data_IF_532506634376
#
_entry.id   IF_532506634376
#
_cell.length_a   1.000
_cell.length_b   1.000
_cell.length_c   1.000
_cell.angle_alpha   90.00
_cell.angle_beta   90.00
_cell.angle_gamma   90.00
#
_symmetry.space_group_name_H-M   'P 1'
#
loop_
_entity.id
_entity.type
_entity.pdbx_description
1 polymer ?
#
# COMPACT_ATOMS: atom_id res chain seq x y z
N UNK A 1 16.31 58.86 -28.90
CA UNK A 1 16.20 58.63 -27.65
C UNK A 1 14.88 59.05 -27.06
N UNK A 2 14.12 58.51 -26.66
CA UNK A 2 12.72 58.54 -26.23
C UNK A 2 12.03 57.25 -25.25
N UNK A 3 12.25 57.98 -23.66
CA UNK A 3 11.82 56.90 -22.97
C UNK A 3 10.58 56.52 -22.50
N UNK A 4 9.58 55.83 -22.64
CA UNK A 4 8.31 55.68 -22.15
C UNK A 4 8.26 54.62 -21.11
N UNK A 5 8.46 55.11 -19.55
CA UNK A 5 7.97 54.60 -18.70
C UNK A 5 6.52 54.30 -18.81
N UNK A 6 6.09 52.64 -18.71
CA UNK A 6 4.70 52.35 -18.08
C UNK A 6 4.74 51.94 -16.45
N UNK A 7 4.77 52.81 -15.63
CA UNK A 7 4.35 52.38 -14.41
C UNK A 7 2.94 52.09 -14.85
N UNK A 8 2.55 50.82 -14.28
CA UNK A 8 1.45 50.44 -14.60
C UNK A 8 0.86 48.87 -13.31
N UNK A 9 0.44 49.33 -12.47
CA UNK A 9 -0.96 49.15 -11.55
C UNK A 9 -0.69 48.02 -10.74
N UNK A 10 0.46 48.09 -9.21
CA UNK A 10 0.44 47.08 -8.31
C UNK A 10 -0.99 47.47 -7.72
N UNK A 11 -2.10 46.94 -8.21
CA UNK A 11 -3.18 46.74 -6.84
C UNK A 11 -4.12 45.51 -7.75
N UNK A 12 -3.95 44.22 -7.74
CA UNK A 12 -4.72 43.28 -7.44
C UNK A 12 -4.63 41.94 -6.93
N UNK A 13 -3.75 42.07 -5.41
CA UNK A 13 -3.77 40.82 -5.03
C UNK A 13 -4.50 40.81 -3.26
N UNK A 14 -5.10 41.62 -2.96
CA UNK A 14 -5.90 42.05 -1.87
C UNK A 14 -7.23 41.46 -1.96
N UNK A 15 -7.51 40.28 -2.24
CA UNK A 15 -8.81 39.68 -2.24
C UNK A 15 -8.91 37.68 -2.37
N UNK A 16 -8.19 37.46 -1.60
CA UNK A 16 -7.88 35.82 -1.40
C UNK A 16 -8.32 36.17 0.26
N UNK A 17 -9.58 36.33 0.41
CA UNK A 17 -10.07 36.50 1.54
C UNK A 17 -10.18 34.97 2.32
N UNK A 18 -10.00 34.92 3.80
CA UNK A 18 -10.38 33.69 4.68
C UNK A 18 -11.75 32.84 3.90
N UNK A 19 -11.44 32.08 2.59
CA UNK A 19 -12.49 30.88 3.19
C UNK A 19 -12.17 29.71 3.68
N UNK A 20 -12.56 30.38 5.36
CA UNK A 20 -12.05 28.59 6.40
C UNK A 20 -13.08 27.86 5.84
N UNK A 21 -13.27 27.96 5.22
CA UNK A 21 -14.70 26.51 4.60
C UNK A 21 -13.25 25.14 4.79
N UNK A 22 -14.13 23.98 5.18
CA UNK A 22 -13.39 22.39 5.23
C UNK A 22 -12.50 22.56 3.58
N UNK A 23 -11.20 22.52 3.00
CA UNK A 23 -10.85 22.19 2.47
C UNK A 23 -11.43 21.11 1.89
N UNK A 24 -11.99 21.52 0.59
CA UNK A 24 -12.70 20.55 -0.21
C UNK A 24 -11.65 19.15 -0.25
N UNK A 25 -12.19 18.20 0.26
CA UNK A 25 -11.38 16.94 0.81
C UNK A 25 -10.78 16.27 -0.91
N UNK A 26 -9.72 15.83 -0.70
CA UNK A 26 -8.20 15.72 -2.19
C UNK A 26 -8.96 15.26 -2.98
N UNK A 27 -10.42 14.17 -3.03
CA UNK A 27 -11.22 13.99 -3.96
C UNK A 27 -11.46 14.88 -5.27
N UNK A 28 -11.81 16.55 -4.65
CA UNK A 28 -11.39 18.26 -5.04
C UNK A 28 -10.84 18.36 -5.94
N UNK A 29 -9.50 18.09 -5.61
CA UNK A 29 -8.21 18.76 -6.50
C UNK A 29 -7.65 17.29 -7.44
N UNK A 30 -8.27 16.16 -7.10
CA UNK A 30 -7.83 14.85 -7.93
C UNK A 30 -8.88 14.70 -9.55
N UNK A 31 -9.79 16.10 -9.15
CA UNK A 31 -11.03 16.11 -10.68
C UNK A 31 -9.97 15.84 -12.19
N UNK A 32 -9.24 16.07 -11.89
CA UNK A 32 -7.92 15.79 -13.29
C UNK A 32 -7.25 14.22 -13.49
N UNK A 33 -7.64 13.30 -12.70
CA UNK A 33 -7.17 12.26 -12.69
C UNK A 33 -8.56 10.98 -12.19
N UNK A 34 -9.19 11.02 -13.27
CA UNK A 34 -10.43 9.96 -12.44
C UNK A 34 -9.74 8.91 -12.42
N UNK A 35 -8.93 8.23 -12.93
CA UNK A 35 -8.26 6.94 -12.94
C UNK A 35 -8.15 6.71 -11.54
N UNK A 36 -7.41 7.70 -10.45
CA UNK A 36 -6.67 6.86 -9.31
C UNK A 36 -7.90 7.58 -8.26
N UNK A 37 -8.95 8.16 -8.70
CA UNK A 37 -9.42 8.09 -7.87
C UNK A 37 -10.22 7.34 -7.63
N UNK A 38 -10.77 6.46 -9.07
CA UNK A 38 -11.52 5.05 -9.05
C UNK A 38 -10.51 3.83 -8.36
N UNK A 39 -9.01 3.81 -8.93
CA UNK A 39 -8.48 2.85 -8.26
C UNK A 39 -8.12 3.12 -6.20
N UNK A 40 -7.98 4.08 -5.88
CA UNK A 40 -8.22 4.56 -4.91
C UNK A 40 -9.69 4.21 -3.96
N UNK A 41 -10.83 4.39 -4.38
CA UNK A 41 -12.15 4.06 -4.32
C UNK A 41 -12.32 2.29 -4.21
N UNK A 42 -11.58 1.43 -5.26
CA UNK A 42 -11.68 0.12 -5.68
C UNK A 42 -10.51 -0.35 -4.26
N UNK A 43 -9.51 -0.10 -4.47
CA UNK A 43 -8.61 -0.66 -3.35
C UNK A 43 -8.75 -0.18 -1.49
N UNK A 44 -10.03 0.71 -1.26
CA UNK A 44 -10.25 1.22 -0.23
C UNK A 44 -11.99 -0.17 0.01
N UNK A 45 -12.18 -0.15 -1.02
CA UNK A 45 -13.68 -1.47 -1.27
C UNK A 45 -12.97 -3.06 -0.77
N UNK A 46 -11.83 -3.28 -1.87
CA UNK A 46 -10.85 -4.65 -1.31
C UNK A 46 -10.65 -4.16 -0.20
N UNK A 47 -9.75 -3.32 0.48
CA UNK A 47 -9.38 -3.79 1.74
C UNK A 47 -10.55 -3.49 3.19
N UNK A 48 -11.75 -2.99 2.82
CA UNK A 48 -12.41 -3.29 4.05
C UNK A 48 -12.97 -4.68 3.86
N UNK A 49 -12.86 -4.81 2.65
CA UNK A 49 -13.77 -6.65 2.05
C UNK A 49 -12.23 -7.46 2.80
N UNK A 50 -11.31 -7.28 2.92
CA UNK A 50 -10.40 -8.23 3.13
C UNK A 50 -9.98 -7.99 4.87
N UNK A 51 -10.24 -6.92 5.69
CA UNK A 51 -10.26 -6.18 6.95
C UNK A 51 -12.11 -7.45 7.69
N UNK A 52 -13.02 -7.24 6.77
CA UNK A 52 -13.58 -8.24 7.29
C UNK A 52 -13.41 -9.73 7.53
N UNK A 53 -12.96 -10.38 6.09
CA UNK A 53 -12.42 -11.81 5.87
C UNK A 53 -11.61 -11.92 7.26
N UNK A 54 -10.39 -10.79 7.81
CA UNK A 54 -9.68 -11.17 8.41
C UNK A 54 -10.02 -11.39 9.58
N UNK A 55 -11.26 -10.55 10.26
CA UNK A 55 -11.83 -10.22 11.58
C UNK A 55 -12.65 -11.60 11.60
N UNK A 56 -13.04 -12.37 10.94
CA UNK A 56 -13.66 -13.47 10.62
C UNK A 56 -13.11 -14.76 10.74
N UNK A 57 -11.98 -14.93 9.81
CA UNK A 57 -11.50 -15.98 9.59
C UNK A 57 -10.01 -16.25 9.76
N UNK A 58 -8.92 -15.13 9.42
CA UNK A 58 -7.62 -14.63 10.09
C UNK A 58 -7.47 -14.14 10.24
N UNK A 59 -7.29 -13.55 11.98
CA UNK A 59 -6.79 -12.55 12.79
C UNK A 59 -5.40 -11.94 12.96
N UNK A 60 -4.34 -13.38 12.41
CA UNK A 60 -3.36 -12.73 11.83
C UNK A 60 -2.95 -11.76 10.51
N UNK A 61 -3.44 -11.58 9.64
CA UNK A 61 -3.85 -10.56 8.82
C UNK A 61 -3.98 -9.55 9.16
N UNK A 62 -4.94 -9.46 10.26
CA UNK A 62 -5.44 -7.79 11.13
C UNK A 62 -4.69 -6.99 10.82
N UNK A 63 -3.46 -6.58 11.27
CA UNK A 63 -2.35 -5.83 11.53
C UNK A 63 -1.95 -5.20 10.23
N UNK A 64 -1.88 -5.91 9.24
CA UNK A 64 -1.27 -5.56 7.86
C UNK A 64 -2.46 -4.96 7.12
N UNK A 65 -3.51 -4.80 7.18
CA UNK A 65 -5.19 -4.38 6.91
C UNK A 65 -5.24 -2.96 7.29
N UNK A 66 -5.37 -3.10 8.92
CA UNK A 66 -5.13 -1.91 9.55
C UNK A 66 -3.95 -1.12 9.16
N UNK A 67 -3.05 -0.92 9.31
CA UNK A 67 -1.77 -0.40 8.87
C UNK A 67 -2.34 0.40 7.34
N UNK A 68 -2.62 -0.54 6.18
CA UNK A 68 -3.49 0.04 5.03
C UNK A 68 -4.40 0.42 4.94
N UNK A 69 -5.18 0.46 5.68
CA UNK A 69 -6.50 1.46 6.14
C UNK A 69 -6.51 2.79 6.65
N UNK A 70 -5.42 2.86 7.56
CA UNK A 70 -4.90 3.66 8.06
C UNK A 70 -3.76 4.85 6.92
N UNK A 71 -3.03 4.38 6.14
CA UNK A 71 -2.33 4.46 4.89
C UNK A 71 -3.56 5.10 3.93
N UNK A 72 -4.51 4.49 3.57
CA UNK A 72 -5.89 5.06 3.22
C UNK A 72 -6.32 6.42 3.00
N UNK A 73 -6.64 6.47 4.81
CA UNK A 73 -7.40 7.64 5.84
C UNK A 73 -6.29 8.21 5.58
N UNK A 74 -5.34 8.62 5.92
CA UNK A 74 -4.14 9.77 5.97
C UNK A 74 -4.40 9.97 4.29
N UNK A 75 -4.03 9.28 3.49
CA UNK A 75 -3.80 10.08 1.83
C UNK A 75 -5.23 10.61 1.35
N UNK A 76 -6.37 9.85 1.73
CA UNK A 76 -7.54 10.42 1.34
C UNK A 76 -7.16 12.09 2.52
N UNK A 77 -7.15 12.13 3.48
CA UNK A 77 -6.99 13.41 4.04
C UNK A 77 -5.88 14.26 3.28
N UNK A 78 -4.68 13.63 2.57
CA UNK A 78 -3.21 14.29 2.16
C UNK A 78 -3.88 14.31 0.40
N UNK A 79 -4.50 15.44 -0.14
CA UNK A 79 -4.27 15.33 -1.72
C UNK A 79 -3.38 14.39 -2.84
N UNK A 80 -2.25 14.64 -2.11
CA UNK A 80 -1.37 14.30 -3.01
C UNK A 80 -0.84 12.71 -2.47
N UNK A 81 -1.51 12.53 -1.28
CA UNK A 81 -0.97 11.11 -0.79
C UNK A 81 -1.95 9.62 -2.19
N UNK A 82 -2.94 9.93 -2.63
CA UNK A 82 -3.29 8.85 -3.52
C UNK A 82 -2.76 8.10 -4.32
N UNK A 83 -1.85 8.65 -5.35
CA UNK A 83 -1.08 7.74 -5.78
C UNK A 83 -0.36 6.71 -4.80
N UNK A 84 0.05 6.91 -3.74
CA UNK A 84 1.09 6.22 -2.65
C UNK A 84 0.09 4.71 -2.73
N UNK A 85 -1.30 5.00 -2.30
CA UNK A 85 -1.76 3.43 -2.05
C UNK A 85 -2.16 2.66 -3.48
N UNK A 86 -2.46 3.27 -4.24
CA UNK A 86 -2.13 2.77 -5.82
C UNK A 86 -1.24 1.79 -5.76
N UNK A 87 0.13 2.40 -5.75
CA UNK A 87 1.87 1.38 -6.00
C UNK A 87 1.65 0.85 -4.39
N UNK A 88 1.09 1.15 -3.60
CA UNK A 88 1.54 -0.32 -2.25
C UNK A 88 0.29 -1.12 -2.61
N UNK A 89 -0.91 -0.90 -3.20
CA UNK A 89 -1.56 -2.02 -3.51
C UNK A 89 -1.55 -2.80 -4.53
N UNK A 90 -0.35 -2.08 -5.95
CA UNK A 90 -0.21 -2.63 -7.20
C UNK A 90 0.77 -3.42 -6.63
N UNK A 91 1.79 -3.17 -5.72
CA UNK A 91 2.85 -3.87 -5.39
C UNK A 91 2.48 -5.19 -4.78
N UNK A 92 1.32 -4.87 -3.35
CA UNK A 92 0.61 -6.07 -2.56
C UNK A 92 0.01 -7.36 -4.03
N UNK A 93 -0.85 -6.60 -4.74
CA UNK A 93 -1.40 -7.86 -5.52
C UNK A 93 -0.84 -8.57 -6.39
N UNK A 94 0.74 -7.76 -6.85
CA UNK A 94 1.32 -8.07 -7.10
C UNK A 94 2.31 -9.63 -6.60
N UNK A 95 2.26 -9.03 -5.26
CA UNK A 95 3.49 -9.96 -4.38
C UNK A 95 2.39 -10.75 -4.18
N UNK A 96 0.92 -11.14 -4.32
CA UNK A 96 0.09 -12.16 -4.07
C UNK A 96 -0.04 -13.05 -5.03
N UNK A 97 -0.15 -12.23 -6.46
CA UNK A 97 0.46 -13.01 -7.73
C UNK A 97 1.04 -13.60 -8.00
N UNK A 98 2.35 -13.67 -7.39
CA UNK A 98 3.64 -14.59 -7.52
C UNK A 98 3.50 -15.39 -6.62
N UNK A 99 2.77 -15.59 -5.29
CA UNK A 99 2.26 -16.75 -4.02
C UNK A 99 1.56 -17.71 -4.87
N UNK A 100 0.45 -17.32 -5.76
CA UNK A 100 -0.21 -17.79 -6.34
C UNK A 100 0.62 -18.83 -7.41
N UNK A 101 1.51 -18.03 -8.48
CA UNK A 101 2.24 -19.28 -9.28
C UNK A 101 2.82 -19.92 -8.63
N UNK A 102 3.52 -19.89 -7.33
CA UNK A 102 4.01 -20.79 -6.66
C UNK A 102 3.18 -21.74 -6.69
N UNK A 103 2.47 -21.24 -5.86
CA UNK A 103 1.16 -22.41 -5.57
C UNK A 103 1.16 -23.38 -6.50
N UNK A 104 0.34 -22.66 -7.45
CA UNK A 104 -0.05 -23.40 -9.00
C UNK A 104 1.54 -24.19 -9.67
N UNK A 105 2.72 -24.04 -9.28
CA UNK A 105 3.85 -24.95 -9.40
C UNK A 105 4.68 -25.76 -8.42
N UNK A 106 4.15 -25.69 -7.34
CA UNK A 106 4.87 -26.48 -6.19
C UNK A 106 6.66 -26.36 -6.26
N UNK A 107 7.07 -25.68 -7.22
CA UNK A 107 8.99 -25.91 -7.08
C UNK A 107 9.64 -25.39 -6.46
N UNK A 108 10.57 -25.88 -5.92
CA UNK A 108 11.33 -24.87 -5.16
C UNK A 108 12.44 -23.84 -5.58
N UNK A 109 12.19 -24.30 -7.26
CA UNK A 109 13.26 -23.14 -8.04
C UNK A 109 12.15 -22.19 -8.25
N UNK A 110 11.22 -21.94 -8.72
CA UNK A 110 9.78 -21.43 -9.09
C UNK A 110 9.95 -20.72 -7.72
N UNK A 111 9.70 -20.80 -6.46
CA UNK A 111 9.70 -20.80 -5.30
C UNK A 111 10.41 -19.51 -4.98
N UNK A 112 12.03 -19.93 -5.50
CA UNK A 112 12.96 -18.58 -5.46
C UNK A 112 13.04 -17.57 -6.69
N UNK A 113 12.31 -17.90 -7.34
CA UNK A 113 12.34 -16.52 -8.63
C UNK A 113 11.34 -15.95 -8.04
N UNK A 114 9.85 -16.59 -7.48
CA UNK A 114 9.07 -16.07 -6.81
C UNK A 114 9.77 -14.33 -5.77
N UNK A 115 10.24 -15.53 -4.93
CA UNK A 115 11.18 -14.61 -3.44
C UNK A 115 11.87 -13.51 -4.30
N UNK A 116 12.78 -13.56 -5.79
CA UNK A 116 13.28 -12.66 -5.80
C UNK A 116 12.45 -11.47 -6.86
N UNK A 117 11.55 -12.24 -7.35
CA UNK A 117 10.55 -10.44 -8.09
C UNK A 117 9.73 -9.92 -6.64
N UNK A 118 9.38 -10.77 -5.38
CA UNK A 118 8.73 -10.18 -4.30
C UNK A 118 9.46 -9.41 -3.84
N UNK A 119 11.29 -9.51 -3.56
CA UNK A 119 11.74 -9.04 -2.84
C UNK A 119 12.65 -7.90 -3.41
N UNK A 120 12.30 -7.33 -5.20
CA UNK A 120 12.51 -6.41 -5.48
C UNK A 120 11.25 -5.18 -5.79
N UNK A 121 9.99 -6.07 -5.88
CA UNK A 121 8.93 -5.02 -5.52
C UNK A 121 9.12 -4.36 -4.17
N UNK A 122 9.68 -5.00 -2.78
CA UNK A 122 9.73 -4.74 -1.27
C UNK A 122 11.06 -3.22 -1.94
N UNK A 123 11.70 -3.55 -2.35
CA UNK A 123 12.56 -2.56 -2.86
C UNK A 123 12.35 -1.00 -3.01
N UNK A 124 11.35 -1.65 -4.71
CA UNK A 124 10.53 -0.37 -5.02
C UNK A 124 9.43 0.08 -3.82
N UNK A 125 9.16 -0.45 -2.92
CA UNK A 125 8.34 0.12 -2.10
C UNK A 125 8.69 0.87 -1.50
N UNK A 126 10.18 0.44 -1.03
CA UNK A 126 11.18 1.42 0.24
C UNK A 126 11.45 2.87 -0.31
N UNK A 127 11.81 2.76 -1.85
CA UNK A 127 12.20 3.90 -2.74
C UNK A 127 10.78 4.86 -2.95
N UNK A 128 9.88 4.02 -3.00
CA UNK A 128 8.35 5.09 -2.79
C UNK A 128 8.00 5.44 -1.73
N UNK A 129 8.32 5.02 -0.57
CA UNK A 129 7.67 5.40 0.91
C UNK A 129 8.84 6.62 0.55
N UNK A 130 10.22 6.10 0.73
CA UNK A 130 11.20 7.60 0.80
C UNK A 130 11.02 8.63 -0.15
N UNK A 131 10.31 8.62 -0.75
CA UNK A 131 10.04 9.81 -1.92
C UNK A 131 8.47 10.53 -1.34
N UNK A 132 7.76 9.54 -0.81
CA UNK A 132 6.91 10.18 -0.08
C UNK A 132 6.95 10.90 1.37
N UNK A 133 7.89 10.23 1.79
CA UNK A 133 8.32 11.23 3.23
C UNK A 133 8.84 12.40 2.70
N UNK A 134 10.20 12.10 1.75
CA UNK A 134 10.58 13.40 1.39
C UNK A 134 9.70 14.50 0.77
N UNK A 135 8.38 14.43 0.14
CA UNK A 135 7.41 15.31 -0.21
C UNK A 135 6.69 15.96 1.39
N UNK A 136 6.43 15.19 2.37
CA UNK A 136 5.41 15.13 3.25
C UNK A 136 6.31 16.13 4.49
N UNK A 137 7.63 15.86 4.33
CA UNK A 137 8.74 16.53 5.00
C UNK A 137 9.01 18.39 4.59
N UNK A 138 8.85 17.89 3.48
CA UNK A 138 9.53 19.35 2.06
C UNK A 138 8.22 20.46 1.97
N UNK A 139 6.62 19.96 2.58
CA UNK A 139 5.54 20.38 2.77
C UNK A 139 5.17 21.14 3.76
N UNK A 140 5.71 22.55 3.86
CA UNK A 140 5.24 23.48 5.30
C UNK A 140 3.46 23.76 5.33
N UNK A 141 3.27 23.26 4.15
CA UNK A 141 0.96 23.31 4.19
C UNK A 141 0.52 22.40 5.16
N UNK A 142 1.53 21.44 5.37
CA UNK A 142 1.27 19.72 5.87
C UNK A 142 0.77 20.16 7.61
N UNK A 143 -0.28 19.76 8.58
CA UNK A 143 0.42 20.21 9.80
C UNK A 143 1.27 19.20 10.56
N UNK A 144 1.90 19.39 11.66
CA UNK A 144 2.93 18.49 11.78
C UNK A 144 2.58 16.73 12.42
N UNK A 145 1.24 16.92 12.82
CA UNK A 145 0.61 15.94 13.55
C UNK A 145 0.19 15.22 12.05
N UNK A 146 -0.10 15.37 11.26
CA UNK A 146 -0.09 14.77 10.32
C UNK A 146 0.97 14.23 9.42
N UNK A 147 2.14 15.05 9.26
CA UNK A 147 3.71 14.62 8.83
C UNK A 147 3.75 13.53 9.73
N UNK A 148 3.59 13.54 11.25
CA UNK A 148 4.04 12.51 11.98
C UNK A 148 3.19 11.10 11.67
N UNK A 149 1.83 11.41 11.62
CA UNK A 149 1.01 10.09 11.53
C UNK A 149 1.45 9.39 9.71
N UNK A 150 1.65 10.54 8.73
CA UNK A 150 2.25 9.58 7.30
C UNK A 150 3.36 9.22 7.62
N UNK A 151 4.48 9.44 8.41
CA UNK A 151 5.91 9.38 8.67
C UNK A 151 5.39 7.59 9.48
N UNK A 152 4.89 7.58 10.58
CA UNK A 152 4.47 6.43 11.44
C UNK A 152 3.68 5.11 10.24
N UNK A 153 2.84 5.62 9.33
CA UNK A 153 2.21 4.93 8.61
C UNK A 153 3.33 4.09 7.42
N UNK A 154 4.14 5.22 6.75
CA UNK A 154 4.41 4.66 5.80
C UNK A 154 5.82 3.72 6.21
N UNK A 155 6.75 4.24 7.81
CA UNK A 155 7.29 3.15 8.45
C UNK A 155 6.93 1.98 8.86
N UNK A 156 5.17 2.16 9.44
CA UNK A 156 4.48 0.79 9.36
C UNK A 156 4.69 -0.18 8.08
N UNK A 157 3.97 0.59 7.31
CA UNK A 157 4.02 -0.08 5.66
C UNK A 157 4.91 -1.24 5.31
N UNK A 158 6.75 -0.53 5.69
CA UNK A 158 7.80 -0.97 5.30
C UNK A 158 7.90 -2.10 6.10
N UNK A 159 8.22 -1.96 7.29
CA UNK A 159 8.31 -2.91 8.64
C UNK A 159 7.46 -4.30 8.33
N UNK A 160 6.12 -3.64 7.88
CA UNK A 160 5.25 -5.44 7.65
C UNK A 160 5.55 -5.87 6.50
N UNK A 161 5.71 -5.11 4.94
CA UNK A 161 6.24 -5.72 4.30
C UNK A 161 7.32 -6.16 4.03
N UNK A 162 8.48 -6.13 4.96
CA UNK A 162 10.29 -6.36 5.20
C UNK A 162 9.82 -8.19 5.74
N UNK A 163 9.18 -7.96 7.09
CA UNK A 163 8.36 -8.67 7.85
C UNK A 163 8.10 -10.21 7.16
N UNK A 164 7.18 -9.61 6.21
CA UNK A 164 6.49 -11.02 5.07
C UNK A 164 7.38 -11.78 4.19
N UNK A 165 8.27 -10.48 3.58
CA UNK A 165 9.82 -11.25 3.04
C UNK A 165 10.48 -12.29 3.62
N UNK A 166 10.75 -11.44 4.97
CA UNK A 166 11.73 -12.20 5.70
C UNK A 166 11.11 -13.56 6.40
N UNK A 167 9.77 -13.86 6.38
CA UNK A 167 9.30 -15.35 6.61
C UNK A 167 9.25 -16.15 5.49
N UNK A 168 9.00 -15.43 4.49
CA UNK A 168 8.77 -16.45 2.71
C UNK A 168 10.85 -16.65 2.75
N UNK A 169 11.74 -15.57 3.05
CA UNK A 169 13.04 -15.89 3.09
C UNK A 169 13.65 -17.27 3.88
N UNK A 170 12.90 -17.60 5.33
CA UNK A 170 13.09 -18.43 5.88
C UNK A 170 12.33 -19.78 5.66
N UNK A 171 11.39 -19.48 4.88
CA UNK A 171 10.66 -20.88 4.29
C UNK A 171 11.23 -21.46 3.55
N UNK A 172 11.73 -20.62 2.32
CA UNK A 172 12.62 -20.68 1.27
C UNK A 172 13.85 -21.57 2.00
N UNK A 173 14.91 -20.74 2.87
CA UNK A 173 16.06 -21.72 2.98
C UNK A 173 15.67 -23.15 3.83
N UNK A 174 14.34 -22.96 4.95
CA UNK A 174 13.98 -24.09 5.09
C UNK A 174 13.96 -25.37 3.71
N UNK A 175 13.22 -25.15 3.00
CA UNK A 175 12.51 -26.29 1.85
C UNK A 175 14.01 -26.45 1.40
N UNK A 176 15.06 -25.30 0.79
CA UNK A 176 16.45 -25.36 -0.19
C UNK A 176 17.28 -26.51 1.03
N UNK A 177 17.15 -27.00 2.25
CA UNK A 177 17.76 -27.70 3.18
C UNK A 177 16.83 -29.11 2.98
N UNK A 178 16.35 -29.75 2.67
CA UNK A 178 15.64 -30.27 2.19
C UNK A 178 14.54 -30.80 3.59
N UNK A 179 14.41 -29.69 4.08
CA UNK A 179 13.36 -29.40 5.41
C UNK A 179 11.66 -30.02 4.52
N UNK A 180 10.79 -30.39 5.00
CA UNK A 180 9.65 -30.48 4.48
C UNK A 180 8.47 -29.28 4.69
N UNK A 181 7.98 -29.06 3.84
CA UNK A 181 7.15 -27.68 3.67
C UNK A 181 5.78 -28.05 5.39
N UNK A 182 6.08 -27.26 6.16
CA UNK A 182 4.56 -27.04 7.03
C UNK A 182 3.84 -27.58 6.67
N UNK A 183 3.03 -27.35 5.56
CA UNK A 183 1.74 -27.22 4.75
C UNK A 183 1.69 -28.46 4.07
N UNK A 184 2.64 -29.35 3.91
CA UNK A 184 2.51 -30.85 3.40
C UNK A 184 1.93 -31.81 4.63
N UNK A 185 2.23 -30.99 5.93
CA UNK A 185 1.32 -32.16 6.66
C UNK A 185 0.09 -31.93 7.11
N UNK A 186 -0.53 -30.82 6.56
CA UNK A 186 -2.12 -30.62 6.88
C UNK A 186 -2.86 -30.71 5.67
N UNK A 187 -2.52 -31.30 4.04
CA UNK A 187 -3.52 -31.66 3.67
C UNK A 187 -3.31 -32.29 3.06
N UNK A 188 -3.35 -34.06 4.02
CA UNK A 188 -4.49 -35.22 3.66
C UNK A 188 -5.64 -34.54 4.48
N UNK A 189 -6.91 -34.40 3.38
CA UNK A 189 -7.91 -34.76 4.31
C UNK A 189 -7.93 -36.26 4.42
N UNK A 190 -8.22 -36.31 5.73
CA UNK A 190 -8.50 -38.12 6.30
C UNK A 190 -9.44 -38.41 5.08
N UNK A 191 -9.23 -39.67 4.16
CA UNK A 191 -10.23 -40.14 3.35
C UNK A 191 -11.33 -41.08 4.36
N UNK A 192 -11.24 -40.68 5.37
CA UNK A 192 -12.31 -41.34 5.56
C UNK A 192 -13.25 -40.50 6.23
N UNK A 193 -13.74 -39.41 5.62
CA UNK A 193 -14.83 -38.90 5.84
C UNK A 193 -15.79 -39.43 4.52
N UNK A 194 -15.29 -39.76 3.20
CA UNK A 194 -16.13 -40.13 2.73
C UNK A 194 -16.79 -41.78 2.33
N UNK A 195 -17.02 -42.03 3.47
CA UNK A 195 -17.62 -43.23 3.88
C UNK A 195 -18.91 -43.70 4.59
N UNK A 196 -19.71 -42.55 4.56
CA UNK A 196 -20.90 -42.38 5.07
C UNK A 196 -22.07 -41.67 3.90
N UNK A 197 -22.50 -42.68 3.26
CA UNK A 197 -23.72 -42.29 2.42
C UNK A 197 -23.83 -43.68 1.54
N UNK A 198 -24.00 -44.12 2.02
CA UNK A 198 -24.25 -46.05 0.92
C UNK A 198 -26.20 -46.21 1.96
#
# INVERSE_FOLDING_TARGET
>A
MATYSSLGSSSEYLHHGLTTGPSPLAFSSNKSQPLVVFLLTHSLGHLLYDLYHGLTWRPVVLPHHLVSIFGILASLLYARGGLVIVVDGIITELGYLFLLIYYHYHSTSVYGIVLLFYGALRLLLVAWSSSVLTQCLGDSTISPSLQIITVLAQCGIVIVAFHFLYRHCVNFMRLARGKSHPLASTAQPSASVLKLES
#
